data_IF_237133320020
#
_entry.id   IF_237133320020
#
_cell.length_a   1.000
_cell.length_b   1.000
_cell.length_c   1.000
_cell.angle_alpha   90.00
_cell.angle_beta   90.00
_cell.angle_gamma   90.00
#
_symmetry.space_group_name_H-M   'P 1'
#
loop_
_entity.id
_entity.type
_entity.pdbx_description
1 polymer ?
#
# COMPACT_ATOMS: atom_id res chain seq x y z
N UNK A 1 2.90 14.49 -15.18
CA UNK A 1 3.37 14.84 -13.66
C UNK A 1 4.93 15.56 -14.07
N UNK A 2 4.96 16.20 -13.35
CA UNK A 2 6.37 16.88 -12.98
C UNK A 2 7.25 16.50 -12.68
N UNK A 3 7.69 14.92 -12.12
CA UNK A 3 8.89 14.08 -11.84
C UNK A 3 9.08 14.18 -10.20
N UNK A 4 8.56 14.82 -9.42
CA UNK A 4 8.44 15.21 -8.00
C UNK A 4 7.97 14.20 -6.74
N UNK A 5 8.66 13.88 -6.11
CA UNK A 5 8.33 12.53 -5.71
C UNK A 5 7.42 13.25 -4.15
N UNK A 6 6.54 12.22 -3.93
CA UNK A 6 5.61 12.61 -2.95
C UNK A 6 5.90 11.64 -1.60
N UNK A 7 6.20 12.22 -0.67
CA UNK A 7 6.18 11.59 1.01
C UNK A 7 4.95 11.36 1.56
N UNK A 8 4.32 10.64 2.04
CA UNK A 8 3.29 10.61 2.44
C UNK A 8 3.36 9.67 3.94
N UNK A 9 2.16 9.71 4.72
CA UNK A 9 2.04 9.17 6.12
C UNK A 9 0.74 9.28 6.40
N UNK A 10 -0.42 7.65 6.38
CA UNK A 10 -1.17 7.75 7.18
C UNK A 10 -1.27 7.01 8.47
N UNK A 11 -2.49 7.33 9.52
CA UNK A 11 -2.38 7.23 10.74
C UNK A 11 -3.32 6.50 10.82
N UNK A 12 -4.52 6.03 10.00
CA UNK A 12 -5.82 5.38 9.98
C UNK A 12 -5.51 3.91 9.14
N UNK A 13 -5.45 2.76 9.58
CA UNK A 13 -5.35 1.86 8.22
C UNK A 13 -5.98 1.51 7.81
N UNK A 14 -7.86 1.47 7.97
CA UNK A 14 -8.74 1.30 6.65
C UNK A 14 -7.65 2.93 6.11
N UNK A 15 -7.42 4.15 5.85
CA UNK A 15 -7.09 4.93 4.53
C UNK A 15 -5.59 4.41 4.00
N UNK A 16 -5.13 3.82 4.91
CA UNK A 16 -3.76 3.51 4.25
C UNK A 16 -3.99 2.56 3.30
N UNK A 17 -5.14 1.46 3.08
CA UNK A 17 -5.51 0.33 2.01
C UNK A 17 -5.80 1.93 1.19
N UNK A 18 -6.99 2.45 1.02
CA UNK A 18 -7.56 3.39 0.30
C UNK A 18 -6.26 4.00 -0.41
N UNK A 19 -5.35 4.79 -0.05
CA UNK A 19 -4.07 5.25 -0.69
C UNK A 19 -3.36 4.42 -1.49
N UNK A 20 -2.75 3.24 -1.13
CA UNK A 20 -1.87 2.17 -1.78
C UNK A 20 -3.36 1.82 -3.13
N UNK A 21 -4.47 1.77 -3.06
CA UNK A 21 -5.36 1.50 -3.74
C UNK A 21 -5.27 1.97 -5.10
N UNK A 22 -5.28 3.50 -4.44
CA UNK A 22 -5.75 4.54 -5.39
C UNK A 22 -4.74 5.11 -5.98
N UNK A 23 -3.04 5.03 -5.53
CA UNK A 23 -1.77 5.06 -6.31
C UNK A 23 -1.52 3.71 -7.58
N UNK A 24 -1.38 2.28 -6.89
CA UNK A 24 -1.76 1.27 -8.19
C UNK A 24 -2.63 1.83 -8.85
N UNK A 25 -3.95 1.69 -9.10
CA UNK A 25 -4.90 2.19 -9.90
C UNK A 25 -4.26 3.41 -10.83
N UNK A 26 -3.65 4.36 -10.38
CA UNK A 26 -2.96 5.77 -10.60
C UNK A 26 -1.83 5.16 -11.38
N UNK A 27 -0.88 4.42 -11.06
CA UNK A 27 0.51 4.01 -11.74
C UNK A 27 0.16 2.94 -12.63
N UNK A 28 -1.01 2.09 -12.47
CA UNK A 28 -0.69 0.54 -12.76
C UNK A 28 0.41 -0.27 -12.12
N UNK A 29 1.16 -0.24 -11.08
CA UNK A 29 2.30 -0.38 -10.66
C UNK A 29 1.02 -1.39 -9.50
N UNK A 30 2.24 -2.52 -8.57
CA UNK A 30 1.61 -3.10 -7.53
C UNK A 30 2.79 -2.52 -6.62
N UNK A 31 2.09 -2.19 -5.49
CA UNK A 31 2.86 -2.00 -4.41
C UNK A 31 3.49 -3.06 -3.56
N UNK A 32 4.89 -2.59 -2.85
CA UNK A 32 5.30 -4.09 -2.52
C UNK A 32 5.78 -3.07 -0.91
N UNK A 33 6.21 -4.22 0.21
CA UNK A 33 6.47 -3.80 1.25
C UNK A 33 7.94 -3.50 1.17
N UNK A 34 8.76 -2.34 1.74
CA UNK A 34 10.01 -2.22 1.59
C UNK A 34 11.06 -3.07 2.41
N UNK A 35 10.06 -3.79 4.31
CA UNK A 35 10.78 -4.45 4.52
C UNK A 35 11.47 -5.84 4.14
N UNK A 36 10.06 -6.61 3.11
CA UNK A 36 10.33 -8.02 2.85
C UNK A 36 10.08 -8.38 1.57
N UNK A 37 9.35 -7.12 0.87
CA UNK A 37 9.10 -7.25 -0.84
C UNK A 37 7.83 -7.69 -0.97
N UNK A 38 6.66 -7.81 0.35
CA UNK A 38 5.68 -8.54 0.07
C UNK A 38 5.10 -7.56 -0.28
N UNK A 39 4.07 -8.25 -1.43
CA UNK A 39 2.97 -7.10 -2.50
C UNK A 39 1.75 -6.97 -1.73
N UNK A 40 1.11 -5.65 -1.81
CA UNK A 40 0.22 -5.65 -1.11
C UNK A 40 -1.02 -6.59 -0.72
N UNK A 41 -1.42 -6.99 -2.00
CA UNK A 41 -2.20 -8.12 -1.80
C UNK A 41 -1.82 -9.68 -0.33
N UNK A 42 -0.70 -9.89 -0.98
CA UNK A 42 -0.08 -10.94 0.36
C UNK A 42 -0.19 -9.87 1.86
N UNK A 43 -0.02 -9.14 1.98
CA UNK A 43 0.27 -8.47 3.54
C UNK A 43 -1.06 -8.38 3.71
N UNK A 44 -2.40 -7.93 2.62
CA UNK A 44 -3.70 -7.75 2.84
C UNK A 44 -4.09 -9.72 3.71
N UNK A 45 -3.65 -10.01 2.76
CA UNK A 45 -4.25 -11.84 3.28
C UNK A 45 -3.62 -11.73 4.32
N UNK A 46 -2.43 -11.76 4.76
CA UNK A 46 -1.13 -11.69 6.16
C UNK A 46 -2.27 -11.04 7.48
N UNK A 47 -2.78 -9.85 7.15
CA UNK A 47 -3.27 -9.22 8.07
C UNK A 47 -4.88 -9.78 8.50
N UNK A 48 -5.75 -10.49 7.49
CA UNK A 48 -6.78 -10.51 7.72
C UNK A 48 -6.75 -12.70 8.68
N UNK A 49 -5.14 -13.06 8.14
CA UNK A 49 -5.34 -14.29 8.77
C UNK A 49 -4.90 -14.03 10.17
N UNK A 50 -4.16 -13.50 10.52
CA UNK A 50 -3.77 -12.91 11.68
C UNK A 50 -4.20 -11.64 12.71
N UNK A 51 -5.92 -11.75 12.12
CA UNK A 51 -6.56 -11.00 13.36
C UNK A 51 -7.17 -11.81 14.05
N UNK A 52 -7.28 -12.10 15.36
CA UNK A 52 -8.00 -12.99 16.43
C UNK A 52 -9.38 -12.83 16.00
#
# INVERSE_FOLDING_TARGET
MTGRCCHAIELNPAYVDVAVTRWQDFTGQAAVLECDGQSFAEAKLERIETRP
#
